data_IF_844976533482
#
_entry.id   IF_844976533482
#
_cell.length_a   1.000
_cell.length_b   1.000
_cell.length_c   1.000
_cell.angle_alpha   90.00
_cell.angle_beta   90.00
_cell.angle_gamma   90.00
#
_symmetry.space_group_name_H-M   'P 1'
#
loop_
_entity.id
_entity.type
_entity.pdbx_description
1 polymer ?
#
# COMPACT_ATOMS: atom_id res chain seq x y z
N UNK A 1 39.38 16.35 -54.99
CA UNK A 1 38.83 15.77 -55.79
C UNK A 1 37.39 15.09 -54.86
N UNK A 2 36.39 15.81 -54.88
CA UNK A 2 34.96 15.17 -54.24
C UNK A 2 34.40 14.34 -54.12
N UNK A 3 34.91 13.82 -53.02
CA UNK A 3 34.17 12.42 -52.51
C UNK A 3 32.69 12.59 -52.25
N UNK A 4 32.06 12.48 -53.67
CA UNK A 4 30.69 12.39 -53.71
C UNK A 4 30.03 10.95 -52.46
N UNK A 5 29.98 11.57 -51.26
CA UNK A 5 29.74 10.97 -50.16
C UNK A 5 28.27 10.70 -50.14
N UNK A 6 27.86 9.20 -50.71
CA UNK A 6 26.44 8.39 -50.40
C UNK A 6 26.22 8.94 -49.10
N UNK A 7 25.60 9.60 -48.42
CA UNK A 7 25.04 9.54 -47.44
C UNK A 7 23.98 8.83 -47.70
N UNK A 8 23.67 7.58 -47.27
CA UNK A 8 22.93 6.96 -46.76
C UNK A 8 22.18 7.15 -45.48
N UNK A 9 21.04 7.29 -45.85
CA UNK A 9 20.35 7.75 -44.02
C UNK A 9 20.53 6.29 -43.33
N UNK A 10 21.05 6.01 -42.31
CA UNK A 10 20.82 5.18 -41.16
C UNK A 10 19.36 5.19 -40.80
N UNK A 11 18.90 4.25 -40.77
CA UNK A 11 17.38 4.17 -40.22
C UNK A 11 17.65 3.34 -38.70
N UNK A 12 18.05 2.61 -38.86
CA UNK A 12 18.55 1.89 -37.31
C UNK A 12 20.08 1.63 -37.01
N UNK A 13 20.55 1.74 -35.85
CA UNK A 13 21.65 0.73 -35.07
C UNK A 13 20.97 -0.53 -34.52
N UNK A 14 21.50 -1.42 -35.31
CA UNK A 14 21.03 -2.67 -34.69
C UNK A 14 22.01 -3.69 -33.93
N UNK A 15 23.50 -3.69 -33.89
CA UNK A 15 24.47 -4.11 -33.23
C UNK A 15 25.16 -3.31 -33.05
N UNK A 16 26.63 -3.38 -32.06
CA UNK A 16 27.56 -3.42 -31.80
C UNK A 16 29.00 -4.09 -31.72
N UNK A 17 30.28 -4.04 -32.19
CA UNK A 17 31.17 -4.99 -31.83
C UNK A 17 32.48 -3.97 -31.87
N UNK A 18 33.54 -4.95 -30.98
CA UNK A 18 34.81 -4.31 -31.00
C UNK A 18 35.59 -5.06 -31.10
N UNK A 19 36.74 -4.54 -32.52
CA UNK A 19 37.52 -5.22 -33.06
C UNK A 19 39.16 -4.72 -33.26
N UNK A 20 40.33 -5.04 -32.59
CA UNK A 20 41.25 -3.89 -32.38
C UNK A 20 41.35 -2.81 -31.90
N UNK A 21 40.03 -2.66 -30.44
CA UNK A 21 39.99 -1.57 -30.12
C UNK A 21 39.21 -0.17 -30.83
N UNK A 22 38.81 -0.54 -32.56
CA UNK A 22 37.78 -0.09 -32.78
C UNK A 22 36.32 -0.39 -32.46
N UNK A 23 35.49 0.45 -32.64
CA UNK A 23 33.84 0.44 -32.18
C UNK A 23 32.93 0.31 -33.76
N UNK A 24 32.50 -0.74 -33.87
CA UNK A 24 32.01 -1.16 -35.14
C UNK A 24 30.41 -1.10 -34.63
N UNK A 25 28.99 -0.14 -35.50
CA UNK A 25 27.99 -0.80 -35.34
C UNK A 25 27.46 -1.18 -36.42
N UNK A 26 26.53 -1.82 -36.68
CA UNK A 26 25.86 -2.72 -37.28
C UNK A 26 24.59 -2.12 -37.77
N UNK A 27 24.63 -0.92 -39.26
CA UNK A 27 22.93 -0.48 -39.74
C UNK A 27 22.85 -0.94 -40.26
N UNK A 28 21.38 -0.69 -40.14
CA UNK A 28 19.96 -0.85 -41.10
C UNK A 28 19.97 0.52 -41.96
N UNK A 29 19.97 0.63 -43.33
CA UNK A 29 19.92 1.99 -44.07
C UNK A 29 18.98 1.97 -44.43
N UNK A 30 18.06 3.08 -44.82
CA UNK A 30 17.11 3.42 -45.24
C UNK A 30 16.47 3.24 -46.73
N UNK A 31 15.74 2.59 -46.78
CA UNK A 31 14.94 2.16 -48.60
C UNK A 31 16.13 1.48 -49.27
N UNK A 32 16.55 0.41 -48.28
CA UNK A 32 17.47 -0.84 -48.26
C UNK A 32 17.04 -2.51 -47.35
N UNK A 33 16.73 -3.29 -48.50
CA UNK A 33 16.89 -4.96 -47.44
C UNK A 33 17.76 -4.63 -46.31
N UNK A 34 17.10 -5.81 -45.30
CA UNK A 34 18.42 -6.16 -44.02
C UNK A 34 19.45 -7.07 -44.82
N UNK A 35 19.76 -7.66 -46.21
CA UNK A 35 20.51 -7.75 -46.62
C UNK A 35 22.19 -7.23 -46.70
N UNK A 36 21.79 -5.33 -47.05
CA UNK A 36 22.79 -4.60 -46.98
C UNK A 36 22.92 -4.08 -45.25
N UNK A 37 22.79 -4.20 -45.02
CA UNK A 37 23.15 -4.10 -43.21
C UNK A 37 24.73 -4.70 -43.44
N UNK A 38 25.62 -3.32 -42.84
CA UNK A 38 26.64 -3.34 -42.75
C UNK A 38 27.98 -2.44 -41.45
N UNK A 39 28.17 -3.50 -41.46
CA UNK A 39 29.44 -2.55 -40.21
C UNK A 39 30.01 -1.38 -40.73
N UNK A 40 29.83 -0.36 -40.07
CA UNK A 40 30.34 1.06 -39.94
C UNK A 40 30.96 1.17 -38.70
N UNK A 41 32.33 1.93 -39.11
CA UNK A 41 33.34 2.33 -37.51
C UNK A 41 32.40 3.59 -36.68
N UNK A 42 32.52 3.72 -35.98
CA UNK A 42 31.95 4.94 -35.07
C UNK A 42 32.52 6.27 -35.43
N UNK A 43 33.58 6.18 -36.06
CA UNK A 43 33.84 7.36 -36.68
C UNK A 43 33.32 7.98 -38.24
N UNK A 44 32.91 6.76 -38.60
CA UNK A 44 32.51 7.29 -39.97
C UNK A 44 30.91 7.14 -40.22
N UNK A 45 30.22 6.98 -39.10
CA UNK A 45 28.92 7.22 -38.64
C UNK A 45 28.27 8.20 -37.86
N UNK A 46 27.18 8.82 -39.52
CA UNK A 46 26.38 9.96 -39.18
C UNK A 46 25.14 9.16 -38.51
N UNK A 47 25.14 8.86 -37.08
CA UNK A 47 24.21 8.79 -36.37
C UNK A 47 23.46 9.18 -35.63
N UNK A 48 24.01 10.71 -35.18
CA UNK A 48 23.70 11.96 -34.13
C UNK A 48 22.78 11.32 -33.36
N UNK A 49 21.68 11.16 -33.62
CA UNK A 49 20.52 10.92 -33.39
C UNK A 49 20.01 9.62 -32.79
N UNK A 50 20.64 8.48 -33.55
CA UNK A 50 20.43 7.17 -33.30
C UNK A 50 21.59 6.61 -32.30
N UNK A 51 22.53 6.84 -32.37
CA UNK A 51 23.99 6.53 -31.61
C UNK A 51 23.48 6.48 -29.85
N UNK A 52 23.22 8.02 -29.52
CA UNK A 52 22.54 7.90 -28.34
C UNK A 52 21.41 6.87 -27.53
N UNK A 53 20.63 6.92 -28.35
CA UNK A 53 19.42 6.17 -28.13
C UNK A 53 19.69 4.83 -28.22
N UNK A 54 20.49 4.38 -28.99
CA UNK A 54 20.96 2.87 -29.34
C UNK A 54 21.86 2.46 -27.64
N UNK A 55 22.78 3.31 -27.52
CA UNK A 55 23.72 2.96 -26.42
C UNK A 55 22.81 3.05 -24.77
N UNK A 56 22.13 3.92 -24.95
CA UNK A 56 20.70 3.81 -23.76
C UNK A 56 20.06 3.23 -23.59
N UNK A 57 19.27 2.33 -24.67
CA UNK A 57 18.77 0.98 -24.94
C UNK A 57 19.59 -0.10 -24.37
N UNK A 58 20.93 -0.21 -24.73
CA UNK A 58 22.06 -1.37 -24.10
C UNK A 58 22.18 -1.35 -23.14
N UNK A 59 22.40 0.21 -22.49
CA UNK A 59 22.70 0.03 -21.05
C UNK A 59 21.57 -0.04 -20.43
N UNK A 60 20.11 0.28 -20.63
CA UNK A 60 18.89 -0.15 -20.26
C UNK A 60 19.05 -2.01 -19.68
N UNK A 61 18.92 -2.58 -21.31
CA UNK A 61 18.79 -3.61 -21.54
C UNK A 61 19.47 -4.52 -20.09
N UNK A 62 21.18 -3.98 -20.33
CA UNK A 62 22.01 -4.93 -19.86
C UNK A 62 21.56 -4.54 -18.03
N UNK A 63 21.10 -3.19 -17.78
CA UNK A 63 20.94 -3.09 -16.67
C UNK A 63 19.45 -4.25 -16.22
N UNK A 64 18.68 -3.91 -17.06
CA UNK A 64 17.58 -5.15 -17.24
C UNK A 64 17.71 -6.81 -16.57
N UNK A 65 18.79 -7.29 -17.52
CA UNK A 65 19.04 -8.57 -17.44
C UNK A 65 19.84 -8.78 -15.63
N UNK A 66 20.21 -7.53 -15.13
CA UNK A 66 20.14 -8.04 -13.82
C UNK A 66 20.05 -7.44 -12.63
N UNK A 67 18.26 -7.32 -13.38
CA UNK A 67 17.26 -6.74 -11.75
C UNK A 67 16.42 -8.52 -11.91
N UNK A 68 16.50 -8.31 -11.01
CA UNK A 68 15.86 -9.52 -10.44
C UNK A 68 14.66 -9.25 -10.26
N UNK A 69 13.59 -9.30 -11.34
CA UNK A 69 12.31 -9.28 -11.58
C UNK A 69 11.02 -9.96 -10.31
N UNK A 70 11.87 -11.18 -9.98
CA UNK A 70 10.94 -12.07 -8.66
C UNK A 70 11.48 -11.05 -7.67
N UNK A 71 12.53 -10.53 -7.53
CA UNK A 71 13.08 -9.52 -5.50
C UNK A 71 12.13 -8.72 -5.82
N UNK A 72 11.49 -7.96 -7.18
CA UNK A 72 10.97 -6.33 -7.16
C UNK A 72 9.57 -6.96 -7.31
N UNK A 73 8.96 -8.12 -8.00
CA UNK A 73 7.30 -8.51 -7.50
C UNK A 73 7.20 -9.18 -6.25
N UNK A 74 7.83 -9.53 -5.22
CA UNK A 74 7.97 -9.99 -4.27
C UNK A 74 7.77 -9.49 -3.13
N UNK A 75 8.15 -7.86 -3.27
CA UNK A 75 8.34 -6.84 -2.64
C UNK A 75 6.87 -5.53 -2.79
N UNK A 76 6.32 -5.82 -4.09
CA UNK A 76 5.22 -5.00 -4.60
C UNK A 76 3.98 -5.69 -4.22
N UNK A 77 4.44 -7.36 -3.99
CA UNK A 77 2.94 -8.22 -3.74
C UNK A 77 2.95 -7.60 -2.10
N UNK A 78 4.32 -8.25 -1.51
CA UNK A 78 4.14 -7.59 0.18
C UNK A 78 3.52 -6.25 0.46
N UNK A 79 3.51 -5.19 -0.32
CA UNK A 79 3.44 -4.36 -0.42
C UNK A 79 2.09 -4.10 -0.26
N UNK A 80 1.56 -4.01 -1.27
CA UNK A 80 -0.15 -4.21 -1.78
C UNK A 80 -1.13 -5.37 -0.69
N UNK A 81 -0.69 -6.13 -0.03
CA UNK A 81 -0.96 -7.25 0.94
C UNK A 81 -1.00 -6.43 2.23
N UNK A 82 -0.02 -5.65 2.28
CA UNK A 82 -0.12 -4.14 3.70
C UNK A 82 -0.99 -3.63 3.88
N UNK A 83 -1.35 -3.03 2.39
CA UNK A 83 -2.07 -2.20 1.87
C UNK A 83 -3.56 -2.60 2.44
N UNK A 84 -3.91 -3.48 1.72
CA UNK A 84 -5.24 -4.24 1.39
C UNK A 84 -5.20 -4.67 3.74
N UNK A 85 -4.82 -4.94 3.81
CA UNK A 85 -4.60 -5.20 5.77
C UNK A 85 -5.21 -3.89 5.75
N UNK A 86 -4.46 -2.78 6.05
CA UNK A 86 -4.40 -1.34 6.45
C UNK A 86 -5.95 -0.93 6.31
N UNK A 87 -6.33 -1.04 4.93
CA UNK A 87 -7.74 -0.75 4.62
C UNK A 87 -9.14 -1.79 5.33
N UNK A 88 -8.32 -2.84 5.66
CA UNK A 88 -9.42 -3.70 6.28
C UNK A 88 -9.64 -3.27 7.67
N UNK A 89 -8.01 -3.14 8.38
CA UNK A 89 -8.34 -2.31 10.07
C UNK A 89 -9.35 -1.09 9.39
N UNK A 90 -8.70 0.04 8.95
CA UNK A 90 -9.27 0.85 8.88
C UNK A 90 -11.26 0.86 8.71
N UNK A 91 -11.59 0.16 7.87
CA UNK A 91 -12.92 -0.03 7.87
C UNK A 91 -13.64 -0.39 8.90
N UNK A 92 -13.09 -1.75 9.94
CA UNK A 92 -13.52 -2.22 11.06
C UNK A 92 -13.60 -0.71 12.56
N UNK A 93 -12.28 0.24 12.24
CA UNK A 93 -12.20 1.32 12.95
C UNK A 93 -13.83 2.18 12.54
N UNK A 94 -14.00 2.36 11.18
CA UNK A 94 -14.44 3.36 10.93
C UNK A 94 -16.27 2.52 11.16
N UNK A 95 -16.18 1.37 11.48
CA UNK A 95 -17.69 0.49 11.99
C UNK A 95 -17.68 0.88 13.19
N UNK A 96 -17.19 0.83 14.27
CA UNK A 96 -16.84 0.83 15.29
C UNK A 96 -16.90 2.01 15.78
N UNK A 97 -16.55 3.19 15.27
CA UNK A 97 -16.31 4.55 15.71
C UNK A 97 -18.39 4.74 15.00
N UNK A 98 -18.70 4.71 14.08
CA UNK A 98 -20.28 4.79 13.92
C UNK A 98 -20.88 4.59 15.17
N UNK A 99 -20.82 3.07 15.56
CA UNK A 99 -21.43 2.04 16.75
C UNK A 99 -21.16 3.13 17.87
N UNK A 100 -20.35 3.77 18.25
CA UNK A 100 -20.33 4.45 19.46
C UNK A 100 -20.47 5.82 19.24
N UNK A 101 -21.13 6.25 17.96
CA UNK A 101 -21.41 7.63 18.00
C UNK A 101 -23.22 7.56 18.00
N UNK A 102 -23.88 6.31 18.31
CA UNK A 102 -24.98 5.70 18.19
C UNK A 102 -25.33 6.45 19.85
N UNK A 103 -26.12 7.19 20.28
CA UNK A 103 -26.71 8.07 22.17
C UNK A 103 -27.98 6.45 22.22
N UNK A 104 -28.35 5.93 21.74
CA UNK A 104 -29.82 5.06 21.96
C UNK A 104 -29.24 4.23 23.75
N UNK A 105 -30.24 5.34 24.84
CA UNK A 105 -30.34 4.53 25.90
C UNK A 105 -31.51 3.70 26.24
N UNK A 106 -31.32 2.32 26.38
CA UNK A 106 -32.23 1.36 26.39
C UNK A 106 -33.09 2.01 27.69
N UNK A 107 -34.57 1.60 27.15
CA UNK A 107 -35.85 2.16 27.79
C UNK A 107 -36.22 1.01 29.05
N UNK A 108 -35.73 -0.03 28.75
CA UNK A 108 -36.03 -0.96 30.08
C UNK A 108 -34.90 -1.78 30.12
N UNK A 109 -34.86 -2.59 31.22
CA UNK A 109 -34.10 -3.61 31.74
C UNK A 109 -33.60 -4.77 31.21
N UNK A 110 -34.06 -5.12 29.77
CA UNK A 110 -34.12 -5.86 28.85
C UNK A 110 -33.10 -5.14 27.41
N UNK A 111 -33.54 -3.91 27.04
CA UNK A 111 -32.84 -3.07 26.02
C UNK A 111 -31.73 -2.48 26.21
N UNK A 112 -31.59 -2.33 27.80
CA UNK A 112 -30.63 -1.66 28.98
C UNK A 112 -29.19 -3.22 28.63
N UNK A 113 -29.61 -4.15 29.21
CA UNK A 113 -28.81 -4.91 29.36
C UNK A 113 -28.15 -5.83 27.73
N UNK A 114 -28.95 -5.70 26.77
CA UNK A 114 -28.83 -5.72 24.96
C UNK A 114 -27.42 -4.73 24.74
N UNK A 115 -27.67 -3.49 25.06
CA UNK A 115 -26.84 -2.75 25.32
C UNK A 115 -25.43 -3.06 25.85
N UNK A 116 -25.48 -3.14 26.73
CA UNK A 116 -24.47 -3.22 27.94
C UNK A 116 -23.27 -5.10 27.27
N UNK A 117 -24.04 -5.61 26.39
CA UNK A 117 -23.86 -6.94 25.69
C UNK A 117 -23.05 -6.60 25.30
N UNK A 118 -23.49 -5.90 23.90
CA UNK A 118 -23.11 -5.10 22.53
C UNK A 118 -21.78 -4.09 22.69
N UNK A 119 -21.59 -3.49 23.51
CA UNK A 119 -20.69 -2.55 24.00
C UNK A 119 -19.49 -3.81 25.05
N UNK A 120 -19.62 -4.81 25.34
CA UNK A 120 -18.61 -5.64 25.64
C UNK A 120 -18.45 -6.37 24.57
N UNK A 121 -19.10 -6.48 23.27
CA UNK A 121 -18.30 -7.10 21.80
C UNK A 121 -17.64 -6.21 21.29
N UNK A 122 -17.84 -5.19 21.48
CA UNK A 122 -17.30 -3.56 20.77
C UNK A 122 -16.03 -3.61 21.14
N UNK A 123 -16.25 -3.80 22.65
CA UNK A 123 -14.73 -3.79 23.59
C UNK A 123 -13.63 -4.84 23.34
N UNK A 124 -14.22 -6.34 22.95
CA UNK A 124 -13.44 -7.28 22.43
C UNK A 124 -13.68 -7.25 20.95
N UNK A 125 -13.85 -6.72 20.26
CA UNK A 125 -13.24 -6.24 18.63
C UNK A 125 -12.74 -5.00 18.50
N UNK A 126 -12.14 -4.11 19.71
CA UNK A 126 -11.16 -3.24 19.77
C UNK A 126 -9.86 -3.97 20.14
N UNK A 127 -10.00 -4.94 21.29
CA UNK A 127 -8.70 -5.77 21.39
C UNK A 127 -8.35 -6.59 20.48
N UNK A 128 -8.96 -7.21 19.42
CA UNK A 128 -8.26 -7.30 18.30
C UNK A 128 -8.12 -6.88 17.61
N UNK A 129 -8.42 -5.39 17.19
CA UNK A 129 -7.84 -4.51 16.34
C UNK A 129 -6.22 -4.04 17.08
N UNK A 130 -6.17 -3.85 18.25
CA UNK A 130 -5.16 -4.24 18.76
C UNK A 130 -4.14 -4.88 17.93
N UNK A 131 -4.25 -6.16 18.21
CA UNK A 131 -3.16 -7.29 18.25
C UNK A 131 -3.44 -7.00 16.20
N UNK A 132 -3.96 -6.92 15.77
CA UNK A 132 -3.87 -7.06 14.11
C UNK A 132 -2.70 -5.37 13.92
N UNK A 133 -3.20 -4.52 14.46
CA UNK A 133 -2.26 -3.00 14.29
C UNK A 133 -1.18 -3.38 14.87
N UNK A 134 -0.59 -4.14 15.64
CA UNK A 134 0.24 -4.65 16.13
C UNK A 134 1.05 -5.52 15.42
N UNK A 135 0.54 -6.53 14.76
CA UNK A 135 1.03 -7.25 13.68
C UNK A 135 1.72 -6.58 12.41
N UNK A 136 0.26 -5.42 12.26
CA UNK A 136 0.53 -4.00 10.90
C UNK A 136 1.85 -3.63 10.84
N UNK A 137 2.27 -3.22 12.55
CA UNK A 137 3.06 -2.10 12.81
C UNK A 137 4.73 -3.11 12.97
N UNK A 138 4.59 -4.43 13.24
CA UNK A 138 5.92 -5.08 12.71
C UNK A 138 5.79 -5.99 11.70
N UNK A 139 4.93 -5.87 10.33
CA UNK A 139 5.24 -5.92 9.12
C UNK A 139 5.88 -4.88 8.44
N UNK A 140 5.41 -3.51 8.69
CA UNK A 140 5.83 -2.66 8.31
C UNK A 140 7.36 -2.10 8.89
N UNK A 141 7.58 -2.33 9.95
CA UNK A 141 8.99 -2.14 10.42
C UNK A 141 10.15 -3.31 10.05
N UNK A 142 9.57 -4.33 9.99
CA UNK A 142 10.67 -5.33 8.96
C UNK A 142 11.18 -5.01 7.11
N UNK A 143 9.88 -4.08 7.08
CA UNK A 143 9.91 -3.89 6.10
C UNK A 143 10.73 -2.04 5.51
N UNK A 144 10.96 -2.07 6.70
CA UNK A 144 11.98 -0.62 6.90
C UNK A 144 13.45 -1.41 6.92
N UNK A 145 13.44 -2.20 7.55
CA UNK A 145 14.52 -2.77 7.82
C UNK A 145 15.36 -3.34 6.07
N UNK A 146 14.59 -3.88 5.29
CA UNK A 146 14.89 -3.80 3.73
C UNK A 146 14.79 -2.79 3.37
N UNK A 147 14.84 -1.24 3.82
CA UNK A 147 14.59 -0.60 3.02
C UNK A 147 14.04 -0.63 1.80
N UNK A 148 12.59 -1.22 1.55
CA UNK A 148 12.01 -0.93 0.96
C UNK A 148 11.31 0.61 0.66
N UNK A 149 10.79 1.17 -0.92
CA UNK A 149 10.85 2.43 -1.19
C UNK A 149 9.55 3.17 -0.72
N UNK A 150 8.16 2.22 -0.29
CA UNK A 150 7.46 2.69 -0.33
C UNK A 150 6.89 2.74 1.19
N UNK A 151 8.16 2.19 2.13
CA UNK A 151 7.72 2.00 3.23
C UNK A 151 7.30 3.56 4.39
N UNK A 152 7.67 4.47 3.61
CA UNK A 152 7.19 5.63 4.67
C UNK A 152 5.59 5.86 4.70
N UNK A 153 5.30 5.77 3.22
CA UNK A 153 3.65 6.11 3.09
C UNK A 153 2.68 5.37 3.81
N UNK A 154 3.84 3.58 4.04
CA UNK A 154 3.13 2.75 5.12
C UNK A 154 2.87 3.21 6.59
N UNK A 155 4.05 3.87 6.56
CA UNK A 155 4.07 4.26 8.24
C UNK A 155 3.59 5.32 8.55
N UNK A 156 2.86 6.42 7.68
CA UNK A 156 2.29 7.40 7.92
C UNK A 156 0.99 6.78 7.74
N UNK A 157 0.40 6.02 6.76
CA UNK A 157 -1.24 5.00 6.88
C UNK A 157 -1.16 4.74 8.37
N UNK A 158 0.10 3.88 8.68
CA UNK A 158 -0.30 3.25 10.29
C UNK A 158 -0.57 3.96 11.42
N UNK A 159 0.43 5.10 11.58
CA UNK A 159 0.09 5.89 12.35
C UNK A 159 -1.24 6.70 12.40
N UNK A 160 -1.77 7.43 11.37
CA UNK A 160 -3.00 7.78 11.27
C UNK A 160 -3.91 6.65 11.86
N UNK A 161 -3.65 5.47 11.72
CA UNK A 161 -5.02 4.43 12.07
C UNK A 161 -4.65 4.26 13.67
N UNK A 162 -3.34 3.86 13.92
CA UNK A 162 -2.90 4.21 15.73
C UNK A 162 -3.45 5.58 16.44
N UNK A 163 -3.71 6.40 16.00
CA UNK A 163 -4.12 8.19 16.67
C UNK A 163 -6.07 7.36 16.56
N UNK A 164 -6.07 7.29 14.93
CA UNK A 164 -8.03 6.92 15.38
C UNK A 164 -8.56 5.43 16.46
N UNK A 165 -7.61 4.40 16.41
CA UNK A 165 -7.55 3.87 17.07
C UNK A 165 -7.69 3.80 18.55
N UNK A 166 -6.66 4.61 19.00
CA UNK A 166 -6.86 5.42 20.35
C UNK A 166 -7.89 5.89 21.05
N UNK A 167 -8.51 6.57 20.11
CA UNK A 167 -9.66 7.94 20.52
C UNK A 167 -10.69 6.89 20.53
N UNK A 168 -10.90 5.74 20.06
CA UNK A 168 -12.26 4.48 20.62
C UNK A 168 -12.35 4.54 21.81
N UNK A 169 -11.31 4.54 22.95
CA UNK A 169 -10.82 4.28 24.49
C UNK A 169 -12.27 5.01 25.15
N UNK A 170 -11.74 5.82 24.61
CA UNK A 170 -13.02 7.51 25.70
C UNK A 170 -14.55 7.16 25.40
N UNK A 171 -15.09 7.35 24.14
CA UNK A 171 -16.70 6.76 23.82
C UNK A 171 -16.58 5.70 24.43
N UNK A 172 -16.07 4.24 24.17
CA UNK A 172 -16.32 3.07 25.09
C UNK A 172 -16.44 3.04 25.90
N UNK A 173 -15.81 3.79 27.22
CA UNK A 173 -15.43 3.86 28.31
C UNK A 173 -16.61 4.46 28.40
N UNK A 174 -17.09 5.71 28.04
CA UNK A 174 -18.29 6.51 28.42
C UNK A 174 -19.14 5.68 28.02
N UNK A 175 -19.39 5.11 26.95
CA UNK A 175 -21.09 4.44 26.60
C UNK A 175 -20.95 3.25 27.82
N UNK A 176 -19.63 2.65 28.39
CA UNK A 176 -20.19 1.45 29.61
C UNK A 176 -21.11 2.24 30.47
N UNK A 177 -20.23 3.35 31.23
CA UNK A 177 -20.50 4.02 32.28
C UNK A 177 -22.13 4.33 32.02
N UNK A 178 -22.54 5.20 30.81
CA UNK A 178 -23.88 5.34 30.84
C UNK A 178 -24.87 4.39 30.86
N UNK A 179 -24.15 3.43 30.30
CA UNK A 179 -25.43 1.80 30.57
C UNK A 179 -25.38 1.46 32.14
N UNK A 180 -24.19 1.47 32.80
CA UNK A 180 -24.02 1.08 34.25
C UNK A 180 -25.08 2.20 35.32
N UNK A 181 -25.02 2.62 34.53
CA UNK A 181 -26.21 4.44 35.34
C UNK A 181 -27.32 4.01 35.12
N UNK A 182 -27.96 3.82 33.72
CA UNK A 182 -29.33 3.14 33.42
C UNK A 182 -29.49 2.16 33.92
N UNK A 183 -28.69 0.76 34.03
CA UNK A 183 -28.97 -0.09 35.04
C UNK A 183 -29.39 -0.19 36.10
N UNK A 184 -28.03 0.79 36.64
CA UNK A 184 -29.02 0.91 37.95
C UNK A 184 -29.78 1.65 38.40
N UNK A 185 -30.15 2.60 37.68
CA UNK A 185 -31.43 3.42 37.53
C UNK A 185 -33.16 2.51 37.69
N UNK A 186 -32.79 1.95 36.78
CA UNK A 186 -33.55 0.56 36.46
C UNK A 186 -34.04 0.06 37.29
N UNK A 187 -33.18 -0.81 37.37
CA UNK A 187 -33.18 -1.68 38.78
C UNK A 187 -34.03 -1.54 40.45
N UNK A 188 -33.13 -0.03 40.48
CA UNK A 188 -33.84 0.95 41.72
C UNK A 188 -35.41 0.85 41.28
N UNK A 189 -36.02 1.48 40.06
CA UNK A 189 -37.13 2.15 40.19
C UNK A 189 -37.68 0.59 40.48
N UNK A 190 -37.13 -0.92 39.45
CA UNK A 190 -38.14 -2.39 39.05
C UNK A 190 -37.89 -2.54 41.12
N UNK A 191 -37.50 -2.62 41.96
CA UNK A 191 -36.94 -2.45 43.24
C UNK A 191 -37.80 -2.15 44.30
N UNK A 192 -38.06 -0.57 44.02
CA UNK A 192 -38.90 0.77 44.65
C UNK A 192 -40.75 -0.04 44.32
N UNK A 193 -40.94 -0.56 43.24
CA UNK A 193 -42.13 -0.17 42.82
C UNK A 193 -42.52 -2.17 43.21
N UNK A 194 -41.94 -2.89 43.70
CA UNK A 194 -41.99 -4.15 43.91
C UNK A 194 -42.67 -3.49 45.78
N UNK A 195 -41.40 -3.08 46.07
CA UNK A 195 -41.56 -2.73 47.87
C UNK A 195 -43.11 -1.92 47.94
N UNK A 196 -43.11 -1.42 47.37
CA UNK A 196 -44.88 -0.77 47.34
C UNK A 196 -46.25 -1.63 47.07
N UNK A 197 -45.59 -2.83 46.18
CA UNK A 197 -47.20 -3.96 45.96
C UNK A 197 -47.15 -4.63 47.38
N UNK A 198 -46.16 -5.10 47.71
CA UNK A 198 -46.23 -5.79 49.17
C UNK A 198 -46.58 -5.30 50.03
N UNK A 199 -46.64 -3.78 50.18
CA UNK A 199 -47.65 -3.31 51.60
C UNK A 199 -48.59 -2.75 51.47
N UNK A 200 -49.36 -2.47 50.26
CA UNK A 200 -50.27 -2.15 49.30
C UNK A 200 -51.49 -3.30 49.63
#
# INVERSE_FOLDING_TARGET
MANRANRHVVEAILDDKVEDGDVYYLIKWSGYSNRRNSWVISDDLDADFLLPQYLQNKSNKFFEDFVDQDEINEKEEFFEKSLETINEVKGKIEEIENRLSDKTKGKDLRGVKQLINKNVQTGQEIQLLEDHLNEISKKVNKMNEKKHFAVPELIEKVEELVVRFNSLHEPLERMRVELDESMGWLQLAFDVDVELQWIG
#
